data_IF_646509389907
#
_entry.id   IF_646509389907
#
_cell.length_a   1.000
_cell.length_b   1.000
_cell.length_c   1.000
_cell.angle_alpha   90.00
_cell.angle_beta   90.00
_cell.angle_gamma   90.00
#
_symmetry.space_group_name_H-M   'P 1'
#
loop_
_entity.id
_entity.type
_entity.pdbx_description
1 polymer ?
#
# COMPACT_ATOMS: atom_id res chain seq x y z
N UNK A 1 -10.02 -0.84 -4.99
CA UNK A 1 -8.88 -1.73 -5.56
C UNK A 1 -7.61 -0.71 -5.28
N UNK A 2 -6.32 -1.36 -4.38
CA UNK A 2 -4.67 -0.94 -5.15
C UNK A 2 -4.04 -1.95 -6.00
N UNK A 3 -3.58 -1.33 -6.83
CA UNK A 3 -2.82 -1.56 -7.57
C UNK A 3 -1.50 -1.42 -6.97
N UNK A 4 -0.10 -2.42 -6.47
CA UNK A 4 0.88 -2.40 -5.74
C UNK A 4 1.56 -1.93 -6.47
N UNK A 5 1.76 -2.12 -7.82
CA UNK A 5 2.87 -1.49 -8.74
C UNK A 5 1.81 -1.36 -9.75
N UNK A 6 2.28 -0.14 -10.90
CA UNK A 6 2.16 -0.14 -12.50
C UNK A 6 3.52 -0.77 -13.21
N UNK A 7 4.61 -0.22 -12.57
CA UNK A 7 5.76 -1.07 -12.93
C UNK A 7 6.33 -1.58 -11.37
N UNK A 8 7.33 -2.19 -12.38
CA UNK A 8 8.44 -3.35 -11.40
C UNK A 8 9.64 -3.23 -12.28
N UNK A 9 10.38 -3.11 -11.27
CA UNK A 9 11.94 -3.15 -11.67
C UNK A 9 12.49 -2.08 -12.01
N UNK A 10 13.51 -2.31 -12.88
CA UNK A 10 14.56 -1.18 -13.98
C UNK A 10 13.80 -0.12 -14.64
N UNK A 11 14.59 1.05 -14.76
CA UNK A 11 13.68 2.43 -15.21
C UNK A 11 12.88 2.56 -15.60
N UNK A 12 12.22 3.61 -15.77
CA UNK A 12 11.01 4.51 -16.38
C UNK A 12 12.03 4.48 -17.89
N UNK A 13 11.09 3.79 -18.83
CA UNK A 13 11.51 4.28 -20.34
C UNK A 13 11.40 5.58 -20.64
N UNK A 14 11.99 5.95 -21.81
CA UNK A 14 11.56 7.13 -22.41
C UNK A 14 10.94 7.41 -23.84
N UNK A 15 9.82 7.35 -24.75
CA UNK A 15 9.13 7.89 -23.58
C UNK A 15 7.93 6.71 -22.56
N UNK A 16 7.46 6.71 -21.77
CA UNK A 16 6.73 6.03 -20.79
C UNK A 16 5.81 4.94 -21.21
N UNK A 17 6.81 3.90 -21.35
CA UNK A 17 5.08 2.90 -21.78
C UNK A 17 4.65 1.96 -20.73
N UNK A 18 2.98 2.54 -20.73
CA UNK A 18 2.44 1.24 -19.92
C UNK A 18 2.16 0.20 -20.50
N UNK A 19 2.12 -1.01 -19.41
CA UNK A 19 1.16 -2.14 -19.52
C UNK A 19 -0.21 -2.03 -20.10
N UNK A 20 -0.11 -3.06 -21.13
CA UNK A 20 -1.85 -3.20 -21.42
C UNK A 20 -2.64 -3.59 -20.63
N UNK A 21 -2.34 -4.14 -19.41
CA UNK A 21 -3.06 -4.02 -18.23
C UNK A 21 -3.79 -3.47 -17.53
N UNK A 22 -2.67 -2.31 -17.50
CA UNK A 22 -3.46 -0.79 -16.86
C UNK A 22 -4.88 -0.24 -17.63
N UNK A 23 -4.93 -0.38 -19.00
CA UNK A 23 -5.96 -0.46 -19.35
C UNK A 23 -7.14 -0.68 -19.10
N UNK A 24 -6.90 -2.26 -19.48
CA UNK A 24 -7.96 -3.29 -18.72
C UNK A 24 -8.45 -2.80 -17.58
N UNK A 25 -7.72 -2.90 -16.75
CA UNK A 25 -8.16 -2.70 -14.93
C UNK A 25 -8.62 -1.45 -14.72
N UNK A 26 -8.62 -0.30 -15.41
CA UNK A 26 -9.55 1.21 -15.83
C UNK A 26 -10.57 0.77 -16.40
N UNK A 27 -10.63 0.30 -17.46
CA UNK A 27 -12.00 -0.27 -17.96
C UNK A 27 -13.19 -1.48 -17.07
N UNK A 28 -12.32 -2.23 -16.28
CA UNK A 28 -12.75 -3.23 -14.86
C UNK A 28 -13.29 -2.63 -14.08
N UNK A 29 -12.45 -1.28 -14.05
CA UNK A 29 -13.25 -0.36 -12.44
C UNK A 29 -14.46 0.47 -12.67
N UNK A 30 -14.40 1.14 -14.25
CA UNK A 30 -15.29 1.44 -14.50
C UNK A 30 -16.83 0.98 -14.75
N UNK A 31 -16.85 -0.18 -15.22
CA UNK A 31 -17.56 -1.41 -15.38
C UNK A 31 -18.35 -2.23 -14.25
N UNK A 32 -17.07 -2.13 -12.99
CA UNK A 32 -17.53 -2.59 -11.68
C UNK A 32 -18.13 -1.29 -10.53
N UNK A 33 -17.92 0.02 -11.41
CA UNK A 33 -17.82 1.46 -10.23
C UNK A 33 -17.16 1.14 -8.98
N UNK A 34 -15.62 -0.07 -9.30
CA UNK A 34 -14.69 0.55 -8.13
C UNK A 34 -13.70 1.43 -8.73
N UNK A 35 -13.30 1.82 -7.52
CA UNK A 35 -12.33 3.11 -7.65
C UNK A 35 -10.97 2.43 -6.99
N UNK A 36 -9.76 2.53 -8.40
CA UNK A 36 -8.69 1.90 -7.86
C UNK A 36 -7.23 3.15 -7.60
N UNK A 37 -6.32 2.93 -6.12
CA UNK A 37 -5.31 3.58 -6.39
C UNK A 37 -4.30 3.05 -6.97
N UNK A 38 -3.76 4.00 -7.66
CA UNK A 38 -2.96 3.49 -8.61
C UNK A 38 -1.42 3.31 -8.14
N UNK A 39 -1.27 2.44 -8.06
CA UNK A 39 0.76 2.26 -7.79
C UNK A 39 1.25 2.79 -8.74
N UNK A 40 2.62 3.15 -7.91
CA UNK A 40 3.88 3.84 -8.86
C UNK A 40 4.67 2.61 -9.00
N UNK A 41 5.77 2.89 -9.73
CA UNK A 41 6.77 2.06 -9.84
C UNK A 41 7.69 1.53 -8.50
N UNK A 42 7.44 0.29 -8.49
CA UNK A 42 8.35 -0.62 -7.28
C UNK A 42 9.31 -0.53 -7.42
N UNK A 43 10.62 -0.20 -6.67
CA UNK A 43 11.94 -0.74 -6.77
C UNK A 43 12.64 -1.35 -6.24
N UNK A 44 13.04 -3.10 -6.80
CA UNK A 44 13.22 -4.05 -5.58
C UNK A 44 14.38 -3.68 -4.62
N UNK A 45 15.26 -2.92 -5.29
CA UNK A 45 16.42 -2.43 -4.49
C UNK A 45 16.60 -0.87 -3.67
N UNK A 46 15.21 -0.40 -3.54
CA UNK A 46 14.95 1.19 -3.11
C UNK A 46 15.96 1.36 -1.49
N UNK A 47 15.42 -0.14 -0.86
CA UNK A 47 16.51 0.62 0.44
C UNK A 47 17.72 0.39 0.35
N UNK A 48 18.44 -0.85 -0.78
CA UNK A 48 19.76 -0.96 -1.27
C UNK A 48 20.47 0.19 -1.39
N UNK A 49 19.75 0.75 -2.35
CA UNK A 49 20.15 2.00 -3.45
C UNK A 49 19.77 3.34 -2.81
N UNK A 50 18.82 3.53 -1.93
CA UNK A 50 19.14 4.32 -0.67
C UNK A 50 20.11 4.64 0.16
N UNK A 51 20.47 3.52 0.78
CA UNK A 51 21.71 3.60 1.39
C UNK A 51 23.03 3.67 0.69
N UNK A 52 22.94 3.23 -0.47
CA UNK A 52 24.45 3.31 -1.23
C UNK A 52 24.49 4.82 -1.70
N UNK A 53 23.21 5.61 -2.61
CA UNK A 53 23.42 6.71 -3.53
C UNK A 53 22.64 7.65 -2.62
N UNK A 54 21.95 7.39 -1.59
CA UNK A 54 21.03 8.72 -0.80
C UNK A 54 20.30 9.73 -1.91
N UNK A 55 20.56 10.96 -1.60
CA UNK A 55 19.68 12.21 -2.45
C UNK A 55 19.92 11.88 -4.01
N UNK A 56 20.78 11.20 -4.67
CA UNK A 56 21.08 11.31 -6.05
C UNK A 56 19.96 10.33 -6.89
N UNK A 57 19.77 9.44 -6.36
CA UNK A 57 18.95 8.25 -6.29
C UNK A 57 17.47 8.72 -6.26
N UNK A 58 17.02 9.01 -4.81
CA UNK A 58 16.02 9.62 -5.33
C UNK A 58 15.48 10.54 -5.60
N UNK A 59 16.48 11.81 -6.25
CA UNK A 59 16.03 12.45 -7.56
C UNK A 59 15.91 12.27 -8.49
N UNK A 60 16.73 10.84 -8.92
CA UNK A 60 16.25 9.64 -9.61
C UNK A 60 14.78 9.12 -9.89
N UNK A 61 14.40 9.31 -8.72
CA UNK A 61 13.06 8.64 -8.28
C UNK A 61 11.77 9.36 -8.88
N UNK A 62 12.36 10.89 -8.07
CA UNK A 62 11.36 11.75 -8.36
C UNK A 62 10.39 12.16 -9.77
N UNK A 63 11.68 12.38 -10.66
CA UNK A 63 11.85 12.50 -12.13
C UNK A 63 10.95 11.50 -12.57
N UNK A 64 11.38 9.70 -12.52
CA UNK A 64 10.09 8.76 -12.69
C UNK A 64 9.13 8.78 -12.43
N UNK A 65 9.12 9.10 -11.30
CA UNK A 65 7.33 9.45 -10.89
C UNK A 65 6.47 10.13 -11.10
N UNK A 66 7.19 11.44 -11.43
CA UNK A 66 6.53 12.70 -12.53
C UNK A 66 6.07 12.15 -13.35
N UNK A 67 7.38 11.85 -14.44
CA UNK A 67 6.73 11.08 -15.73
C UNK A 67 5.46 9.75 -15.73
N UNK A 68 5.98 8.83 -14.61
CA UNK A 68 4.96 7.73 -14.66
C UNK A 68 3.47 8.18 -14.20
N UNK A 69 3.58 8.96 -13.40
CA UNK A 69 1.90 9.93 -13.02
C UNK A 69 1.50 10.40 -14.01
N UNK A 70 2.07 11.68 -15.10
CA UNK A 70 1.29 12.09 -15.83
C UNK A 70 0.81 10.90 -16.95
N UNK A 71 1.91 9.82 -17.17
CA UNK A 71 1.48 8.81 -17.93
C UNK A 71 -0.03 8.25 -18.05
N UNK A 72 0.14 7.69 -16.28
CA UNK A 72 -1.07 6.97 -15.65
C UNK A 72 -2.53 8.33 -16.16
N UNK A 73 -2.18 9.83 -15.52
CA UNK A 73 -3.25 10.45 -15.83
C UNK A 73 -3.86 10.38 -17.54
N UNK A 74 -2.30 10.28 -18.37
CA UNK A 74 -3.09 10.52 -19.82
C UNK A 74 -4.17 9.30 -19.94
N UNK A 75 -3.34 7.72 -19.39
CA UNK A 75 -3.92 6.61 -19.97
C UNK A 75 -5.91 6.84 -19.17
N UNK A 76 -5.91 7.27 -17.69
CA UNK A 76 -7.04 7.06 -17.28
C UNK A 76 -8.11 8.61 -17.88
N UNK A 77 -7.99 9.32 -18.61
CA UNK A 77 -8.27 10.21 -19.02
C UNK A 77 -8.88 9.77 -20.45
N UNK A 78 -8.00 8.96 -21.07
CA UNK A 78 -8.10 8.39 -22.20
C UNK A 78 -9.41 7.56 -22.04
N UNK A 79 -9.19 6.63 -21.09
CA UNK A 79 -10.78 5.09 -20.90
C UNK A 79 -11.32 5.63 -19.98
N UNK A 80 -11.87 6.60 -19.87
CA UNK A 80 -12.89 6.72 -18.76
C UNK A 80 -13.51 8.25 -19.25
N UNK A 81 -14.74 8.21 -18.91
CA UNK A 81 -15.21 9.45 -19.44
C UNK A 81 -15.24 10.18 -18.26
N UNK A 82 -15.52 9.37 -16.75
CA UNK A 82 -15.56 10.15 -15.29
C UNK A 82 -14.35 9.91 -14.54
N UNK A 83 -13.51 10.44 -14.65
CA UNK A 83 -11.86 9.97 -14.05
C UNK A 83 -12.41 10.33 -12.75
N UNK A 84 -12.51 10.81 -12.32
CA UNK A 84 -13.11 10.68 -10.60
C UNK A 84 -13.98 9.55 -10.06
N UNK A 85 -14.57 8.96 -10.96
CA UNK A 85 -15.01 7.74 -10.32
C UNK A 85 -14.34 6.95 -10.16
N UNK A 86 -13.26 6.48 -11.16
CA UNK A 86 -12.37 5.64 -11.32
C UNK A 86 -11.03 6.20 -10.47
N UNK A 87 -10.46 7.13 -10.43
CA UNK A 87 -8.81 7.55 -9.64
C UNK A 87 -9.54 7.80 -7.94
N UNK A 88 -9.41 6.43 -6.69
CA UNK A 88 -9.08 6.85 -5.99
C UNK A 88 -8.02 7.52 -4.57
N UNK A 89 -6.93 7.68 -5.57
CA UNK A 89 -5.94 8.28 -5.12
C UNK A 89 -4.23 7.42 -5.52
N UNK A 90 -3.08 7.60 -5.62
CA UNK A 90 -2.07 7.43 -5.39
C UNK A 90 -1.62 6.28 -4.51
N UNK A 91 -0.97 5.56 -4.73
CA UNK A 91 -0.38 4.37 -4.19
C UNK A 91 1.43 4.55 -4.18
N UNK A 92 2.31 5.06 -3.33
CA UNK A 92 3.25 5.24 -3.32
C UNK A 92 4.33 3.28 -3.25
N UNK A 93 4.75 2.62 -4.45
CA UNK A 93 4.97 1.54 -4.40
C UNK A 93 6.18 1.33 -3.54
N UNK A 94 7.35 2.59 -3.01
CA UNK A 94 7.97 2.04 -2.19
C UNK A 94 7.71 1.46 -0.98
N UNK A 95 7.84 0.82 -0.35
CA UNK A 95 7.43 0.34 0.56
C UNK A 95 8.80 0.60 1.79
N UNK A 96 8.13 1.02 3.28
CA UNK A 96 8.72 1.56 4.21
C UNK A 96 9.17 0.78 4.94
N UNK A 97 10.14 0.41 5.54
CA UNK A 97 10.79 -0.78 6.32
C UNK A 97 11.02 0.06 7.47
N UNK A 98 10.49 -0.37 8.75
CA UNK A 98 10.89 -0.18 10.01
C UNK A 98 11.84 0.04 10.47
N UNK A 99 12.94 -0.69 10.21
CA UNK A 99 14.57 -0.23 10.08
C UNK A 99 14.98 1.41 9.61
N UNK A 100 14.90 1.48 7.86
CA UNK A 100 15.03 2.55 7.95
C UNK A 100 14.41 4.24 8.62
N UNK A 101 13.21 3.70 9.55
CA UNK A 101 12.56 5.05 10.29
C UNK A 101 13.19 4.98 11.57
N UNK A 102 14.37 3.99 11.59
CA UNK A 102 15.05 3.72 13.00
C UNK A 102 16.40 4.60 13.29
N UNK A 103 17.16 4.71 11.65
CA UNK A 103 18.14 5.19 11.56
C UNK A 103 18.14 6.87 10.90
N UNK A 104 18.39 7.69 11.95
CA UNK A 104 18.11 9.11 11.70
C UNK A 104 18.03 9.82 10.42
N UNK A 105 19.47 9.32 9.86
CA UNK A 105 19.98 9.93 8.49
C UNK A 105 18.57 9.63 7.11
N UNK A 106 18.66 7.62 7.05
CA UNK A 106 17.72 7.24 6.26
C UNK A 106 16.07 7.68 6.74
N UNK A 107 15.71 7.69 7.87
CA UNK A 107 14.73 8.84 7.89
C UNK A 107 14.29 10.19 7.60
N UNK A 108 15.30 11.11 7.82
CA UNK A 108 15.42 12.27 6.87
C UNK A 108 15.18 12.36 5.66
N UNK A 109 15.69 11.68 4.97
CA UNK A 109 15.92 11.40 3.18
C UNK A 109 14.67 10.76 2.99
N UNK A 110 14.24 9.50 3.76
CA UNK A 110 12.74 9.06 3.08
C UNK A 110 11.99 10.27 3.74
N UNK A 111 11.67 10.86 4.34
CA UNK A 111 11.03 12.12 4.87
C UNK A 111 10.68 12.99 3.50
N UNK A 112 11.96 13.56 2.72
CA UNK A 112 11.94 14.29 2.48
C UNK A 112 11.74 14.11 0.72
N UNK A 113 11.99 12.52 0.34
CA UNK A 113 11.05 12.44 -0.66
C UNK A 113 10.02 11.80 -0.60
N UNK A 114 9.36 11.47 0.25
CA UNK A 114 7.85 11.11 0.34
C UNK A 114 6.90 12.53 0.00
N UNK A 115 8.09 13.30 1.23
CA UNK A 115 6.82 14.86 0.81
C UNK A 115 7.13 15.09 -0.28
N UNK A 116 8.01 15.07 -0.73
CA UNK A 116 8.48 15.66 -2.63
C UNK A 116 7.61 15.13 -3.55
N UNK A 117 7.38 13.86 -3.26
CA UNK A 117 6.16 12.97 -4.26
C UNK A 117 5.15 13.04 -3.78
N UNK A 118 4.46 13.44 -2.82
CA UNK A 118 2.89 13.76 -2.98
C UNK A 118 2.60 14.91 -3.17
N UNK A 119 4.05 16.53 -3.11
CA UNK A 119 3.85 17.42 -4.45
C UNK A 119 3.63 17.43 -5.37
N UNK A 120 4.59 16.18 -6.34
CA UNK A 120 4.56 16.19 -7.23
C UNK A 120 3.01 15.47 -7.57
N UNK A 121 2.43 14.39 -6.88
CA UNK A 121 1.38 13.73 -7.58
C UNK A 121 0.23 14.64 -6.86
N UNK A 122 0.50 15.54 -6.37
CA UNK A 122 -0.84 16.52 -6.12
C UNK A 122 -1.06 17.87 -7.49
N UNK A 123 0.54 17.76 -7.66
CA UNK A 123 0.84 18.76 -9.53
C UNK A 123 -0.02 17.84 -10.37
N UNK A 124 0.17 16.80 -10.53
CA UNK A 124 -0.26 16.00 -11.45
C UNK A 124 -1.76 15.47 -11.53
N UNK A 125 -2.45 14.86 -10.83
CA UNK A 125 -3.55 14.47 -10.26
C UNK A 125 -4.17 14.70 -8.79
N UNK A 126 -4.75 15.67 -8.57
CA UNK A 126 -5.27 15.90 -7.30
C UNK A 126 -5.96 14.69 -6.59
N UNK A 127 -5.29 14.31 -5.40
CA UNK A 127 -6.50 13.28 -4.30
C UNK A 127 -5.52 12.84 -3.51
N UNK A 128 -6.32 11.74 -2.56
CA UNK A 128 -5.26 11.80 -1.13
C UNK A 128 -3.74 10.72 -1.77
N UNK A 129 -3.17 10.31 -0.76
CA UNK A 129 -1.95 9.55 -1.27
C UNK A 129 -1.35 8.39 -0.13
N UNK A 130 -1.51 7.09 -0.60
CA UNK A 130 -1.02 6.14 0.26
C UNK A 130 0.24 5.66 0.39
N UNK A 131 0.69 4.95 1.09
CA UNK A 131 2.03 4.54 1.43
C UNK A 131 1.79 3.20 2.23
N UNK A 132 2.88 1.97 1.86
CA UNK A 132 2.53 0.95 2.51
C UNK A 132 4.08 1.26 3.46
N UNK A 133 3.96 0.06 4.87
CA UNK A 133 4.71 -0.07 5.75
C UNK A 133 5.37 -1.12 5.69
N UNK A 134 6.25 -2.45 6.22
CA UNK A 134 6.31 -3.46 7.12
C UNK A 134 7.56 -3.53 7.93
N UNK A 135 7.93 -4.22 8.73
CA UNK A 135 8.98 -4.21 9.73
C UNK A 135 8.96 -5.82 10.34
N UNK A 136 10.27 -6.45 9.96
CA UNK A 136 10.71 -7.29 11.06
C UNK A 136 10.88 -7.20 12.38
N UNK A 137 11.29 -6.10 13.06
CA UNK A 137 11.44 -5.62 14.56
C UNK A 137 10.65 -6.03 15.26
N UNK A 138 10.65 -6.97 15.94
CA UNK A 138 9.93 -8.03 16.91
C UNK A 138 10.09 -6.96 17.97
N UNK A 139 10.92 -6.26 18.53
CA UNK A 139 10.98 -5.53 19.50
C UNK A 139 10.99 -3.64 19.22
N UNK A 140 10.41 -2.77 20.18
CA UNK A 140 9.88 -1.31 19.62
C UNK A 140 9.15 -0.84 19.19
N UNK A 141 7.53 -1.44 19.37
CA UNK A 141 6.03 -0.73 18.44
C UNK A 141 5.75 0.89 19.04
N UNK A 142 6.08 0.90 20.47
CA UNK A 142 5.66 2.36 20.71
C UNK A 142 6.98 3.38 19.51
N UNK A 143 7.71 2.88 19.79
CA UNK A 143 9.21 4.15 18.87
C UNK A 143 8.81 3.64 17.46
N UNK A 144 8.67 2.74 16.99
CA UNK A 144 8.49 2.51 15.22
C UNK A 144 6.93 3.84 15.21
N UNK A 145 5.86 3.41 15.73
CA UNK A 145 4.80 4.07 15.63
C UNK A 145 4.88 5.84 15.59
N UNK A 146 5.44 6.44 16.50
CA UNK A 146 6.02 7.58 16.77
C UNK A 146 6.76 8.43 15.44
N UNK A 147 7.60 6.90 14.63
CA UNK A 147 8.44 7.19 14.19
C UNK A 147 7.23 7.53 12.16
N UNK A 148 6.10 6.41 12.15
CA UNK A 148 5.12 6.23 11.40
C UNK A 148 4.63 7.71 11.49
N UNK A 149 4.54 7.74 12.41
CA UNK A 149 3.35 8.82 12.95
C UNK A 149 4.08 10.26 12.32
N UNK A 150 5.54 10.61 12.64
CA UNK A 150 6.40 11.58 12.25
C UNK A 150 6.70 11.56 10.80
N UNK A 151 6.60 10.79 10.05
CA UNK A 151 6.38 10.92 8.72
C UNK A 151 5.30 11.09 7.79
N UNK A 152 4.65 10.37 8.48
CA UNK A 152 3.03 10.75 7.74
C UNK A 152 2.86 12.15 7.73
N UNK A 153 2.85 12.72 9.23
CA UNK A 153 2.61 14.26 9.32
C UNK A 153 3.45 14.82 8.82
N UNK A 154 5.02 14.74 8.57
CA UNK A 154 5.67 15.83 7.99
C UNK A 154 5.14 15.83 6.48
N UNK A 155 4.68 14.69 5.65
CA UNK A 155 5.11 14.03 4.77
C UNK A 155 3.23 14.43 4.21
N UNK A 156 2.77 15.32 4.94
CA UNK A 156 1.20 15.22 4.83
C UNK A 156 0.62 13.73 4.14
N UNK A 157 0.81 12.53 3.85
CA UNK A 157 0.05 11.24 3.79
C UNK A 157 -0.64 10.95 4.47
N UNK A 158 -1.59 10.75 3.45
CA UNK A 158 -3.12 9.97 4.22
C UNK A 158 -3.13 9.38 4.90
N UNK A 159 -2.85 7.85 4.02
CA UNK A 159 -3.28 6.43 4.63
C UNK A 159 -1.84 5.61 4.29
N UNK A 160 -1.37 5.06 6.04
CA UNK A 160 -0.78 3.99 5.89
C UNK A 160 -1.26 2.54 5.87
N UNK A 161 -0.68 2.06 4.99
CA UNK A 161 -0.71 0.74 4.38
C UNK A 161 0.15 -0.05 5.47
N UNK A 162 -0.25 -0.87 6.76
CA UNK A 162 0.57 -1.14 7.12
C UNK A 162 0.65 -3.08 6.96
N UNK A 163 1.87 -3.49 6.92
CA UNK A 163 1.87 -4.73 6.80
C UNK A 163 1.77 -5.96 8.27
N UNK A 164 0.73 -6.45 7.88
CA UNK A 164 0.88 -7.48 9.20
C UNK A 164 1.87 -8.28 9.80
N UNK A 165 2.75 -8.50 8.36
CA UNK A 165 3.99 -9.71 8.64
C UNK A 165 4.04 -10.53 8.57
N UNK A 166 3.10 -11.37 8.52
CA UNK A 166 2.67 -12.71 8.76
C UNK A 166 3.00 -14.32 8.13
N UNK A 167 1.88 -13.74 7.01
CA UNK A 167 2.43 -14.18 5.67
C UNK A 167 3.80 -14.53 5.09
N UNK A 168 4.29 -13.68 5.50
CA UNK A 168 5.70 -13.30 4.78
C UNK A 168 6.69 -13.65 5.93
N UNK A 169 6.84 -14.31 6.74
CA UNK A 169 7.28 -14.93 8.19
C UNK A 169 8.12 -13.36 9.20
N UNK A 170 7.79 -12.42 8.85
CA UNK A 170 8.92 -11.12 9.22
C UNK A 170 8.80 -10.95 10.91
N UNK A 171 7.20 -11.51 10.93
CA UNK A 171 6.65 -10.80 12.51
C UNK A 171 5.78 -12.38 13.39
N UNK A 172 5.88 -12.71 14.34
CA UNK A 172 5.06 -13.38 15.25
C UNK A 172 4.18 -12.74 15.37
N UNK A 173 2.20 -13.44 15.62
CA UNK A 173 1.22 -12.89 16.06
C UNK A 173 1.38 -11.81 16.26
N UNK A 174 1.46 -11.97 18.17
CA UNK A 174 1.82 -10.99 19.05
C UNK A 174 2.85 -9.43 18.80
N UNK A 175 3.74 -9.97 18.65
CA UNK A 175 4.73 -9.30 17.93
C UNK A 175 3.73 -8.01 16.57
N UNK A 176 2.79 -8.26 15.73
CA UNK A 176 2.47 -8.00 15.09
C UNK A 176 1.26 -7.03 15.67
N UNK A 177 0.52 -7.93 16.33
CA UNK A 177 -0.60 -6.85 17.25
C UNK A 177 -0.50 -5.98 17.79
N UNK A 178 0.77 -6.55 18.66
CA UNK A 178 1.61 -5.03 19.55
C UNK A 178 1.84 -3.71 18.38
N UNK A 179 2.97 -3.88 17.43
CA UNK A 179 3.00 -2.57 16.50
C UNK A 179 1.44 -2.46 16.43
N UNK A 180 0.70 -2.86 15.42
CA UNK A 180 -0.45 -2.04 15.07
C UNK A 180 -1.38 -1.21 16.13
N UNK A 181 -1.70 -2.22 17.67
CA UNK A 181 -2.31 -1.26 18.27
C UNK A 181 -1.04 0.06 18.54
N UNK A 182 0.39 -0.01 18.81
CA UNK A 182 0.94 1.22 18.92
C UNK A 182 0.82 2.22 18.02
N UNK A 183 0.71 1.79 16.62
CA UNK A 183 0.54 2.63 15.45
C UNK A 183 -0.97 3.42 15.80
N UNK A 184 -2.12 2.31 15.48
CA UNK A 184 -3.52 2.61 16.13
C UNK A 184 -3.55 3.90 16.80
N UNK A 185 -2.81 3.61 18.16
CA UNK A 185 -3.00 4.71 19.36
C UNK A 185 -2.47 5.38 18.89
N UNK A 186 -1.15 5.76 18.49
CA UNK A 186 -0.45 7.16 17.86
C UNK A 186 -1.53 7.75 17.13
N UNK A 187 -1.87 7.13 15.70
CA UNK A 187 -2.65 7.93 14.89
C UNK A 187 -3.66 8.48 15.45
N UNK A 188 -4.41 7.63 15.79
CA UNK A 188 -5.49 8.47 16.94
C UNK A 188 -5.84 10.05 17.01
N UNK A 189 -4.15 10.22 17.56
CA UNK A 189 -3.76 11.61 18.18
C UNK A 189 -3.71 12.82 17.07
N UNK A 190 -3.98 12.38 15.31
CA UNK A 190 -3.29 13.14 14.51
C UNK A 190 -3.97 12.99 13.46
N UNK A 191 -5.14 12.59 13.20
CA UNK A 191 -6.19 12.03 12.43
C UNK A 191 -5.82 11.57 10.70
N UNK A 192 -4.58 10.79 11.45
CA UNK A 192 -4.05 10.04 10.27
C UNK A 192 -5.05 8.50 10.24
N UNK A 193 -5.08 7.86 8.82
CA UNK A 193 -5.43 6.79 8.19
C UNK A 193 -4.77 5.89 8.47
N UNK A 194 -4.61 4.69 9.30
CA UNK A 194 -3.97 3.52 9.34
C UNK A 194 -4.97 2.57 8.81
N UNK A 195 -4.90 1.62 7.72
CA UNK A 195 -5.20 0.84 7.08
C UNK A 195 -4.64 -0.81 7.59
N UNK A 196 -4.91 -1.64 8.08
CA UNK A 196 -4.09 -2.77 8.25
C UNK A 196 -3.96 -3.48 7.12
N UNK A 197 -3.16 -4.24 6.32
CA UNK A 197 -2.81 -4.89 5.20
C UNK A 197 -2.68 -6.37 5.73
N UNK A 198 -3.49 -7.63 5.77
CA UNK A 198 -3.61 -8.66 6.09
C UNK A 198 -3.12 -9.22 4.96
N UNK A 199 -1.82 -10.49 5.08
CA UNK A 199 -0.80 -11.38 4.42
C UNK A 199 -2.48 -12.86 4.19
N UNK A 200 -2.91 -12.67 2.73
CA UNK A 200 -3.50 -13.98 2.96
C UNK A 200 -2.71 -15.05 2.09
N UNK A 201 -1.91 -15.03 2.65
CA UNK A 201 -0.49 -15.93 1.51
C UNK A 201 0.06 -16.52 2.85
N UNK A 202 0.55 -17.68 2.42
CA UNK A 202 2.38 -18.33 3.27
C UNK A 202 3.37 -18.54 2.63
N UNK A 203 4.59 -18.59 2.96
CA UNK A 203 5.81 -19.04 2.33
C UNK A 203 5.36 -20.80 1.86
N UNK A 204 5.58 -21.02 0.54
CA UNK A 204 5.56 -22.22 0.13
C UNK A 204 6.97 -23.23 1.27
N UNK A 205 6.94 -24.11 1.66
CA UNK A 205 7.74 -24.33 2.12
C UNK A 205 8.47 -25.88 1.69
N UNK A 206 7.97 -25.61 0.00
CA UNK A 206 8.26 -27.19 -0.56
C UNK A 206 9.37 -26.20 -1.76
N UNK A 207 9.55 -25.05 -1.52
CA UNK A 207 10.58 -24.08 -2.40
C UNK A 207 11.36 -23.52 -1.79
N UNK A 208 12.84 -23.41 -2.39
CA UNK A 208 13.95 -22.69 -1.64
C UNK A 208 13.76 -20.92 -2.08
N UNK A 209 13.27 -20.96 -3.22
CA UNK A 209 12.51 -19.24 -3.45
C UNK A 209 11.48 -18.56 -2.64
N UNK A 210 11.41 -17.34 -2.23
CA UNK A 210 10.06 -17.18 -2.16
C UNK A 210 9.20 -16.89 -3.10
N UNK A 211 8.38 -18.31 -2.85
CA UNK A 211 6.54 -18.41 -3.37
C UNK A 211 6.14 -18.36 -2.11
N UNK A 212 5.07 -18.07 -2.87
CA UNK A 212 3.40 -17.90 -1.93
C UNK A 212 2.39 -18.94 -2.27
N UNK A 213 2.13 -19.52 -1.22
CA UNK A 213 0.35 -20.26 -1.85
C UNK A 213 -0.64 -18.96 -1.00
N UNK A 214 -1.81 -19.72 -1.15
CA UNK A 214 -3.04 -19.31 -0.25
C UNK A 214 -2.90 -19.58 1.12
N UNK A 215 -3.26 -18.75 1.94
CA UNK A 215 -3.38 -19.42 3.54
C UNK A 215 -4.87 -20.15 3.93
N UNK A 216 -5.45 -20.92 4.93
CA UNK A 216 -6.60 -21.08 4.74
C UNK A 216 -7.57 -20.13 5.37
N UNK A 217 -9.05 -20.23 5.10
CA UNK A 217 -10.10 -18.90 5.59
C UNK A 217 -10.11 -18.98 7.24
N UNK A 218 -9.02 -20.04 8.23
CA UNK A 218 -8.81 -19.61 9.47
C UNK A 218 -7.74 -19.61 9.59
N UNK A 219 -6.76 -19.09 9.41
CA UNK A 219 -5.22 -18.22 9.24
C UNK A 219 -5.99 -17.13 8.31
N UNK A 220 -6.77 -16.71 7.95
CA UNK A 220 -6.97 -15.24 7.63
C UNK A 220 -7.53 -14.63 8.54
N UNK A 221 -8.65 -15.40 8.91
CA UNK A 221 -9.78 -14.45 9.94
C UNK A 221 -9.15 -14.57 11.25
N UNK A 222 -7.88 -15.72 11.62
CA UNK A 222 -7.12 -15.24 13.04
C UNK A 222 -6.45 -14.05 12.85
N UNK A 223 -5.64 -13.55 11.62
CA UNK A 223 -4.59 -12.48 10.88
C UNK A 223 -5.69 -11.35 10.76
N UNK A 224 -6.98 -11.01 10.42
CA UNK A 224 -7.76 -10.13 10.54
C UNK A 224 -8.19 -9.70 11.92
N UNK A 225 -8.30 -11.31 13.00
CA UNK A 225 -8.41 -10.25 14.33
C UNK A 225 -7.47 -9.93 14.68
N UNK A 226 -6.52 -10.27 14.44
CA UNK A 226 -5.15 -9.63 15.14
C UNK A 226 -4.75 -8.07 14.79
N UNK A 227 -4.98 -7.83 13.90
CA UNK A 227 -4.36 -6.38 13.04
C UNK A 227 -6.06 -5.57 12.91
N UNK A 228 -7.49 -5.74 13.57
CA UNK A 228 -8.17 -5.42 12.70
C UNK A 228 -9.04 -4.89 14.45
N UNK A 229 -8.88 -4.08 14.90
CA UNK A 229 -9.39 -3.84 16.74
C UNK A 229 -10.39 -3.44 16.51
N UNK A 230 -11.38 -2.92 15.28
CA UNK A 230 -12.99 -2.83 15.54
C UNK A 230 -13.62 -3.15 14.28
N UNK A 231 -14.85 -3.61 14.03
CA UNK A 231 -15.34 -4.15 13.22
C UNK A 231 -15.59 -3.15 11.85
N UNK A 232 -15.81 -1.52 11.76
CA UNK A 232 -16.13 -0.72 11.07
C UNK A 232 -14.57 -0.61 10.84
N UNK A 233 -13.68 -0.86 11.04
CA UNK A 233 -12.52 -0.28 10.77
C UNK A 233 -11.94 -0.94 9.19
N UNK A 234 -11.50 -0.31 8.26
CA UNK A 234 -11.08 -0.41 7.32
C UNK A 234 -10.20 -1.67 6.85
N UNK A 235 -9.91 -2.66 6.16
CA UNK A 235 -8.66 -3.57 6.12
C UNK A 235 -8.66 -4.07 4.70
N UNK A 236 -7.27 -4.26 4.58
CA UNK A 236 -6.99 -4.46 3.05
C UNK A 236 -6.29 -5.92 2.82
N UNK A 237 -6.38 -6.25 2.17
CA UNK A 237 -6.23 -7.85 1.74
C UNK A 237 -4.74 -7.94 0.57
N UNK A 238 -3.88 -8.81 1.02
CA UNK A 238 -2.75 -8.83 0.40
C UNK A 238 -2.45 -10.21 -0.08
N UNK A 239 -1.89 -10.68 -1.27
CA UNK A 239 -2.90 -10.35 -2.61
C UNK A 239 -4.04 -11.21 -3.23
N UNK A 240 -5.27 -10.48 -3.59
CA UNK A 240 -5.95 -11.29 -4.09
C UNK A 240 -5.86 -11.87 -5.64
N UNK A 241 -5.13 -11.02 -5.96
CA UNK A 241 -4.92 -11.49 -7.50
C UNK A 241 -4.34 -13.11 -7.96
N UNK A 242 -2.43 -12.97 -7.31
CA UNK A 242 -2.21 -14.26 -6.77
C UNK A 242 -2.67 -15.09 -6.16
N UNK A 243 -3.48 -14.36 -4.97
CA UNK A 243 -3.75 -16.19 -4.24
C UNK A 243 -5.12 -16.71 -4.50
N UNK A 244 -5.90 -16.07 -4.65
CA UNK A 244 -7.47 -16.10 -4.73
C UNK A 244 -7.49 -15.85 -6.46
N UNK A 245 -7.72 -15.21 -7.31
CA UNK A 245 -7.61 -15.18 -9.30
C UNK A 245 -7.22 -16.11 -9.60
N UNK A 246 -5.93 -16.27 -9.20
CA UNK A 246 -4.71 -16.89 -10.29
C UNK A 246 -4.05 -18.41 -9.68
N UNK A 247 -4.58 -18.53 -8.01
CA UNK A 247 -4.34 -19.98 -7.55
C UNK A 247 -5.59 -20.56 -7.62
N UNK A 248 -5.54 -21.99 -8.44
CA UNK A 248 -7.22 -22.11 -8.23
C UNK A 248 -7.61 -24.20 -7.50
N UNK A 249 -6.74 -23.78 -6.28
CA UNK A 249 -7.09 -24.52 -5.21
C UNK A 249 -7.73 -24.53 -3.97
N UNK A 250 -7.97 -25.66 -3.32
CA UNK A 250 -9.09 -25.49 -2.24
C UNK A 250 -9.13 -24.45 -1.59
N UNK A 251 -7.82 -23.89 -1.14
CA UNK A 251 -7.97 -22.55 0.13
C UNK A 251 -8.02 -21.51 -0.75
N UNK A 252 -8.13 -21.35 -2.19
CA UNK A 252 -8.14 -19.58 -2.64
C UNK A 252 -9.54 -20.04 -2.87
N UNK A 253 -10.33 -21.09 -3.69
CA UNK A 253 -11.76 -21.24 -3.23
C UNK A 253 -12.89 -20.61 -2.39
N UNK A 254 -11.86 -21.47 -1.09
CA UNK A 254 -12.75 -21.39 0.23
C UNK A 254 -12.81 -19.55 0.69
N UNK A 255 -11.23 -19.19 0.58
CA UNK A 255 -11.19 -17.52 0.61
C UNK A 255 -12.21 -16.90 -0.51
N UNK A 256 -12.04 -16.98 -1.72
CA UNK A 256 -12.95 -16.41 -2.41
C UNK A 256 -14.79 -16.56 -2.13
N UNK A 257 -15.06 -17.94 -1.59
CA UNK A 257 -16.54 -18.00 -1.01
C UNK A 257 -16.43 -16.92 -0.14
N UNK A 258 -15.73 -16.96 1.32
CA UNK A 258 -15.59 -16.09 2.12
C UNK A 258 -15.94 -14.95 1.92
N UNK A 259 -15.02 -14.23 0.96
CA UNK A 259 -15.05 -12.89 0.65
C UNK A 259 -16.37 -12.54 0.17
N UNK A 260 -17.09 -13.30 -1.16
CA UNK A 260 -18.63 -13.02 -2.03
C UNK A 260 -19.50 -13.72 -0.46
N UNK A 261 -18.96 -14.21 0.31
CA UNK A 261 -20.55 -13.84 1.03
C UNK A 261 -20.79 -12.81 2.04
N UNK A 262 -19.83 -11.82 2.35
CA UNK A 262 -19.55 -11.10 3.31
C UNK A 262 -19.08 -9.67 2.10
N UNK A 263 -19.04 -9.74 0.96
CA UNK A 263 -19.48 -8.20 0.19
C UNK A 263 -20.10 -7.55 0.47
N UNK A 264 -21.11 -7.69 0.89
CA UNK A 264 -22.30 -7.06 1.17
C UNK A 264 -22.55 -6.67 2.72
N UNK A 265 -21.63 -6.78 3.40
CA UNK A 265 -21.63 -5.48 4.53
C UNK A 265 -20.77 -4.13 4.23
N UNK A 266 -19.93 -4.45 3.74
CA UNK A 266 -19.44 -2.67 2.82
C UNK A 266 -19.77 -1.55 1.87
N UNK A 267 -21.36 -2.19 1.36
CA UNK A 267 -21.66 -0.59 0.82
C UNK A 267 -22.26 0.39 1.57
N UNK A 268 -21.56 0.89 2.42
CA UNK A 268 -21.90 1.48 3.60
C UNK A 268 -20.91 2.84 4.24
N UNK A 269 -19.31 2.40 4.24
CA UNK A 269 -18.50 3.03 4.41
C UNK A 269 -17.57 3.36 3.20
N UNK A 270 -17.56 4.85 2.99
CA UNK A 270 -16.81 5.37 2.18
C UNK A 270 -15.54 5.31 3.14
N UNK A 271 -13.78 5.71 2.48
CA UNK A 271 -13.02 5.58 3.12
C UNK A 271 -13.22 7.23 3.30
N UNK A 272 -13.69 7.62 4.78
CA UNK A 272 -13.46 8.91 4.99
C UNK A 272 -11.95 9.56 4.99
N UNK A 273 -11.51 10.28 4.38
CA UNK A 273 -10.53 10.95 4.46
C UNK A 273 -10.58 11.94 5.13
N UNK A 274 -9.61 12.16 6.43
CA UNK A 274 -9.48 13.18 7.49
C UNK A 274 -9.92 14.41 6.47
N UNK A 275 -11.01 15.10 6.31
CA UNK A 275 -11.24 16.65 6.07
C UNK A 275 -9.94 17.72 6.36
N UNK A 276 -9.58 18.00 5.33
CA UNK A 276 -8.66 19.01 5.15
C UNK A 276 -8.92 20.21 4.38
N UNK A 277 -10.58 20.82 5.38
CA UNK A 277 -11.08 21.90 4.81
C UNK A 277 -10.72 22.83 5.41
N UNK A 278 -9.66 23.49 5.02
CA UNK A 278 -8.57 25.51 5.28
C UNK A 278 -10.10 25.75 5.75
N UNK A 279 -10.68 27.04 6.66
CA UNK A 279 -11.66 27.64 6.56
C UNK A 279 -10.75 28.51 5.56
N UNK A 280 -11.46 29.61 5.04
CA UNK A 280 -10.97 30.75 4.25
C UNK A 280 -10.55 32.13 5.06
#
# INVERSE_FOLDING_TARGET
MVLQWTLWGTDVSQPVKLPMWVEAAIRGADESGTKIWFGLRYDPSFIEKLKQNGSTYLHQRLQETSRLAKALKSQILYVSSEPNKIFAGWYISDEIDGELLLDSNLRKLVTRYTTQTRAILKSILPGPVAISGYTDLKSKPKKLAGHWDKLMSKSSMDILLLQDGLGAKLMEPYSSRSLHNAVSTAFRQQKHTVIPVVEIFEIDPRTADFKTIPTTVGTMKSRLKNVRFAPGNPVALFSLSSHVLKFDNKHSRDIETFLKQNAKVCNGLELETANTSTPQ
#
